data_IF_629912179477
#
_entry.id   IF_629912179477
#
_cell.length_a   1.000
_cell.length_b   1.000
_cell.length_c   1.000
_cell.angle_alpha   90.00
_cell.angle_beta   90.00
_cell.angle_gamma   90.00
#
_symmetry.space_group_name_H-M   'P 1'
#
loop_
_entity.id
_entity.type
_entity.pdbx_description
1 polymer ?
#
# COMPACT_ATOMS: atom_id res chain seq x y z
N UNK A 1 -11.90 -3.80 -23.60
CA UNK A 1 -12.29 -2.49 -22.51
C UNK A 1 -11.15 -2.60 -21.27
N UNK A 2 -9.94 -1.93 -20.67
CA UNK A 2 -9.82 -2.17 -19.49
C UNK A 2 -10.71 -1.17 -18.75
N UNK A 3 -11.64 -1.74 -17.58
CA UNK A 3 -12.23 -1.06 -16.82
C UNK A 3 -11.16 -0.03 -16.11
N UNK A 4 -11.56 1.28 -16.00
CA UNK A 4 -11.21 2.35 -15.19
C UNK A 4 -10.53 2.09 -14.05
N UNK A 5 -9.15 2.07 -14.05
CA UNK A 5 -8.30 1.52 -12.70
C UNK A 5 -8.95 2.83 -11.44
N UNK A 6 -10.22 2.76 -10.80
CA UNK A 6 -10.58 3.45 -9.85
C UNK A 6 -9.60 2.83 -8.39
N UNK A 7 -8.76 4.27 -7.97
CA UNK A 7 -8.61 4.01 -6.61
C UNK A 7 -9.29 4.13 -5.76
N UNK A 8 -9.04 3.06 -4.81
CA UNK A 8 -9.56 2.96 -3.50
C UNK A 8 -9.08 4.19 -2.37
N UNK A 9 -9.67 4.78 -1.86
CA UNK A 9 -9.89 5.59 -0.49
C UNK A 9 -8.85 4.37 0.09
N UNK A 10 -8.18 5.36 1.61
CA UNK A 10 -7.93 4.50 2.51
C UNK A 10 -8.62 3.89 3.67
N UNK A 11 -9.98 4.89 3.42
CA UNK A 11 -11.20 4.20 4.21
C UNK A 11 -11.89 2.94 3.71
N UNK A 12 -12.13 2.67 2.31
CA UNK A 12 -12.16 1.34 1.44
C UNK A 12 -11.36 0.21 1.88
N UNK A 13 -9.61 0.86 1.60
CA UNK A 13 -8.97 -0.06 2.02
C UNK A 13 -9.16 -0.52 3.25
N UNK A 14 -9.31 -0.01 4.26
CA UNK A 14 -9.57 -0.33 5.76
C UNK A 14 -10.47 -1.22 5.87
N UNK A 15 -11.97 -1.06 5.48
CA UNK A 15 -13.06 -1.39 4.92
C UNK A 15 -12.71 -2.99 4.70
N UNK A 16 -12.07 -3.08 3.66
CA UNK A 16 -11.60 -4.92 3.00
C UNK A 16 -11.11 -5.49 4.57
N UNK A 17 -9.74 -4.63 5.01
CA UNK A 17 -9.11 -5.75 5.78
C UNK A 17 -9.97 -5.40 7.04
N UNK A 18 -11.05 -4.82 7.31
CA UNK A 18 -12.14 -5.01 8.41
C UNK A 18 -12.68 -6.30 7.93
N UNK A 19 -13.86 -6.30 6.82
CA UNK A 19 -14.60 -7.56 6.63
C UNK A 19 -13.76 -8.76 6.34
N UNK A 20 -12.49 -8.88 6.00
CA UNK A 20 -11.58 -10.24 6.13
C UNK A 20 -11.37 -10.03 7.51
N UNK A 21 -10.95 -9.64 8.02
CA UNK A 21 -10.49 -10.19 9.63
C UNK A 21 -12.64 -10.45 10.51
N UNK A 22 -13.39 -9.73 10.15
CA UNK A 22 -14.70 -10.26 10.42
C UNK A 22 -15.11 -11.82 9.86
N UNK A 23 -14.62 -11.74 8.67
CA UNK A 23 -14.90 -13.10 8.10
C UNK A 23 -14.03 -14.35 8.47
N UNK A 24 -13.09 -14.12 9.52
CA UNK A 24 -12.27 -14.95 10.13
C UNK A 24 -12.73 -15.24 11.74
N UNK A 25 -13.00 -16.44 11.73
CA UNK A 25 -13.05 -16.78 13.07
C UNK A 25 -12.05 -16.52 14.30
N UNK A 26 -12.15 -15.19 14.25
CA UNK A 26 -10.86 -14.94 15.64
C UNK A 26 -9.36 -14.74 14.89
N UNK A 27 -9.12 -15.42 14.26
CA UNK A 27 -7.52 -15.47 13.68
C UNK A 27 -7.28 -15.32 12.01
N UNK A 28 -6.42 -14.65 11.91
CA UNK A 28 -6.37 -14.16 10.87
C UNK A 28 -6.04 -14.88 9.58
N UNK A 29 -6.62 -15.27 8.56
CA UNK A 29 -7.34 -16.12 7.87
C UNK A 29 -5.65 -16.58 7.17
N UNK A 30 -5.55 -17.64 7.02
CA UNK A 30 -3.66 -18.02 6.67
C UNK A 30 -4.32 -18.43 4.84
N UNK A 31 -5.52 -18.51 4.89
CA UNK A 31 -5.55 -18.86 3.40
C UNK A 31 -7.21 -17.98 2.87
N UNK A 32 -7.32 -17.21 2.49
CA UNK A 32 -8.43 -16.52 1.78
C UNK A 32 -9.98 -17.61 1.03
N UNK A 33 -10.92 -17.68 1.75
CA UNK A 33 -11.69 -18.76 0.77
C UNK A 33 -11.77 -18.12 -0.79
N UNK A 34 -11.94 -19.83 -1.63
CA UNK A 34 -12.43 -19.50 -2.80
C UNK A 34 -13.70 -18.20 -3.03
N UNK A 35 -12.87 -17.45 -3.91
CA UNK A 35 -14.24 -16.61 -4.35
C UNK A 35 -14.17 -15.55 -3.70
N UNK A 36 -14.28 -15.57 -2.36
CA UNK A 36 -13.90 -14.25 -1.32
C UNK A 36 -12.92 -13.04 -1.84
N UNK A 37 -12.14 -13.17 -2.44
CA UNK A 37 -11.52 -11.87 -3.11
C UNK A 37 -12.48 -11.23 -4.75
N UNK A 38 -13.05 -12.11 -5.07
CA UNK A 38 -13.69 -11.32 -6.06
C UNK A 38 -14.95 -10.88 -5.58
N UNK A 39 -15.71 -11.10 -4.73
CA UNK A 39 -16.92 -10.82 -3.67
C UNK A 39 -16.22 -9.38 -4.04
N UNK A 40 -15.56 -9.11 -2.45
CA UNK A 40 -14.95 -8.03 -2.45
C UNK A 40 -14.11 -7.28 -3.80
N UNK A 41 -13.58 -8.12 -4.97
CA UNK A 41 -13.72 -7.03 -5.93
C UNK A 41 -14.82 -6.32 -6.50
N UNK A 42 -15.60 -7.18 -6.48
CA UNK A 42 -17.29 -6.77 -6.93
C UNK A 42 -17.49 -5.87 -6.16
N UNK A 43 -17.72 -5.74 -4.93
CA UNK A 43 -18.39 -4.71 -4.23
C UNK A 43 -17.90 -3.74 -3.85
N UNK A 44 -16.70 -3.54 -4.42
CA UNK A 44 -15.77 -2.21 -3.96
C UNK A 44 -15.16 -2.30 -5.33
N UNK A 45 -16.04 -2.45 -6.31
CA UNK A 45 -15.64 -2.38 -8.02
C UNK A 45 -13.89 -1.90 -8.60
N UNK A 46 -13.39 -2.92 -7.79
CA UNK A 46 -12.04 -2.42 -7.89
C UNK A 46 -11.68 -4.07 -8.66
N UNK A 47 -10.33 -3.74 -9.00
CA UNK A 47 -9.49 -5.25 -9.68
C UNK A 47 -9.09 -6.40 -8.41
N UNK A 48 -9.12 -7.53 -8.41
CA UNK A 48 -9.09 -8.97 -7.55
C UNK A 48 -7.21 -8.72 -7.17
N UNK A 49 -6.77 -8.13 -8.17
CA UNK A 49 -5.34 -7.87 -7.61
C UNK A 49 -4.99 -6.74 -6.84
N UNK A 50 -6.04 -5.56 -6.74
CA UNK A 50 -5.82 -4.12 -5.56
C UNK A 50 -6.35 -5.04 -4.38
N UNK A 51 -7.18 -5.77 -4.05
CA UNK A 51 -7.30 -6.52 -3.02
C UNK A 51 -6.45 -7.56 -2.51
N UNK A 52 -5.90 -8.81 -3.45
CA UNK A 52 -4.79 -9.14 -3.12
C UNK A 52 -3.59 -8.19 -2.60
N UNK A 53 -2.71 -7.23 -3.14
CA UNK A 53 -2.32 -6.14 -2.44
C UNK A 53 -2.73 -5.51 -1.65
N UNK A 54 -3.52 -5.22 -0.80
CA UNK A 54 -4.26 -4.38 0.38
C UNK A 54 -3.87 -5.67 1.28
N UNK A 55 -4.11 -6.96 1.35
CA UNK A 55 -4.01 -7.90 2.34
C UNK A 55 -2.56 -8.46 2.21
N UNK A 56 -1.84 -8.67 1.63
CA UNK A 56 -0.44 -8.80 1.10
C UNK A 56 0.17 -7.51 2.18
N UNK A 57 0.11 -6.39 2.00
CA UNK A 57 0.68 -5.39 3.04
C UNK A 57 0.23 -5.83 4.61
N UNK A 58 -0.44 -6.04 4.75
CA UNK A 58 -1.42 -6.04 6.32
C UNK A 58 -0.54 -7.35 6.87
N UNK A 59 -0.23 -8.79 5.72
CA UNK A 59 0.74 -9.68 6.36
C UNK A 59 1.73 -9.27 6.08
N UNK A 60 2.53 -8.54 5.59
CA UNK A 60 4.15 -8.01 5.75
C UNK A 60 4.00 -7.07 6.85
N UNK A 61 2.98 -6.71 7.77
CA UNK A 61 3.24 -5.65 8.56
C UNK A 61 2.93 -6.66 10.05
N UNK A 62 2.98 -8.06 9.69
CA UNK A 62 2.32 -8.62 10.78
C UNK A 62 1.07 -9.00 11.47
N UNK A 63 -0.06 -8.90 10.69
CA UNK A 63 -1.22 -9.11 11.15
C UNK A 63 -1.56 -10.26 11.69
N UNK A 64 -0.65 -11.38 11.05
CA UNK A 64 -1.29 -12.80 11.24
C UNK A 64 -0.69 -13.48 12.51
N UNK A 65 0.71 -12.38 13.11
CA UNK A 65 1.05 -12.83 14.68
C UNK A 65 1.09 -12.02 15.66
N UNK A 66 -0.57 -10.89 15.37
CA UNK A 66 -0.84 -10.03 16.56
C UNK A 66 -0.62 -8.99 16.33
N UNK A 67 0.15 -8.37 15.32
CA UNK A 67 0.14 -7.24 15.26
C UNK A 67 -0.86 -6.20 15.11
N UNK A 68 -1.71 -5.46 15.68
CA UNK A 68 -2.89 -4.61 15.47
C UNK A 68 -2.84 -3.55 15.07
N UNK A 69 -1.52 -3.19 14.78
CA UNK A 69 -1.27 -1.75 14.15
C UNK A 69 -0.44 -1.82 12.93
N UNK A 70 -1.77 -2.29 11.96
CA UNK A 70 -1.38 -2.41 10.69
C UNK A 70 -2.34 -0.87 9.78
N UNK A 71 -1.41 -0.33 9.11
CA UNK A 71 -1.73 0.48 7.85
C UNK A 71 -1.46 -0.26 6.74
N UNK A 72 -3.12 -0.15 5.58
CA UNK A 72 -2.91 -0.46 4.40
C UNK A 72 -3.15 0.97 3.41
N UNK A 73 -2.90 1.80 4.00
CA UNK A 73 -3.04 3.54 3.26
C UNK A 73 -2.20 3.21 1.55
N UNK A 74 -2.45 4.16 1.07
CA UNK A 74 -2.27 4.01 -0.51
C UNK A 74 -0.73 4.69 -0.59
N UNK A 75 0.25 4.13 -0.30
CA UNK A 75 1.62 4.61 -0.99
C UNK A 75 1.48 5.50 -2.25
N UNK A 76 0.71 5.92 -2.63
CA UNK A 76 0.52 7.03 -4.01
C UNK A 76 0.95 8.49 -3.11
N UNK A 77 0.50 8.81 -1.80
CA UNK A 77 0.35 9.77 -1.12
C UNK A 77 2.09 9.54 -0.76
N UNK A 78 2.83 10.53 -1.19
CA UNK A 78 4.16 10.89 -1.05
C UNK A 78 5.36 10.58 -2.19
N UNK A 79 4.38 9.25 -2.68
CA UNK A 79 5.42 9.03 -3.96
C UNK A 79 5.21 9.67 -5.52
N UNK A 80 4.18 10.47 -5.06
CA UNK A 80 3.65 11.68 -6.45
C UNK A 80 4.89 12.68 -6.42
N UNK A 81 5.28 13.10 -7.00
CA UNK A 81 6.25 14.19 -7.41
C UNK A 81 7.73 13.89 -7.98
N UNK A 82 8.46 15.15 -8.36
CA UNK A 82 9.79 14.70 -8.68
C UNK A 82 10.53 14.52 -8.01
N UNK A 83 11.37 13.18 -8.00
CA UNK A 83 12.44 12.07 -7.66
C UNK A 83 13.23 12.81 -7.61
N UNK A 84 13.89 13.14 -6.71
CA UNK A 84 15.69 13.48 -6.27
C UNK A 84 16.78 12.94 -7.14
N UNK A 85 17.09 13.50 -8.07
CA UNK A 85 17.73 13.00 -9.36
C UNK A 85 19.49 12.83 -8.00
N UNK A 86 19.44 13.55 -7.15
CA UNK A 86 20.63 13.12 -6.37
C UNK A 86 20.55 12.71 -5.07
N UNK A 87 21.59 11.94 -4.63
CA UNK A 87 21.31 11.32 -3.28
C UNK A 87 22.32 13.02 -2.47
N UNK A 88 21.91 12.76 -1.05
CA UNK A 88 22.27 13.82 -0.27
C UNK A 88 24.10 13.61 -0.49
N UNK A 89 24.69 12.87 -0.12
CA UNK A 89 26.11 12.63 -0.52
C UNK A 89 26.58 13.01 -1.91
N UNK A 90 25.88 13.19 -3.08
CA UNK A 90 26.18 13.87 -4.38
C UNK A 90 25.70 14.77 -4.34
N UNK A 91 24.77 15.55 -3.85
CA UNK A 91 24.48 17.23 -3.61
C UNK A 91 25.77 17.59 -2.67
N UNK A 92 26.46 17.02 -2.01
CA UNK A 92 27.15 17.46 -0.88
C UNK A 92 28.61 17.79 -2.13
N UNK A 93 28.74 16.70 -2.51
CA UNK A 93 30.17 16.50 -3.53
C UNK A 93 29.99 17.30 -4.46
N UNK A 94 28.77 17.47 -5.24
CA UNK A 94 28.83 18.92 -6.28
C UNK A 94 28.40 20.14 -5.60
N UNK A 95 28.32 20.30 -4.32
CA UNK A 95 28.47 21.35 -3.77
C UNK A 95 29.68 21.83 -3.37
N UNK A 96 30.41 20.78 -3.03
CA UNK A 96 32.23 21.13 -2.69
C UNK A 96 33.18 21.29 -4.17
N UNK A 97 32.29 21.28 -5.24
CA UNK A 97 33.25 21.60 -6.35
C UNK A 97 33.09 22.89 -7.07
N UNK A 98 32.02 23.57 -6.66
CA UNK A 98 32.31 24.80 -6.73
C UNK A 98 32.47 25.88 -5.87
N UNK A 99 33.56 26.95 -6.22
CA UNK A 99 34.68 27.61 -5.79
C UNK A 99 33.81 28.10 -4.55
N UNK A 100 34.24 28.11 -3.23
CA UNK A 100 33.95 29.02 -2.42
C UNK A 100 33.43 30.39 -2.78
N UNK A 101 34.25 31.43 -3.35
CA UNK A 101 33.27 32.78 -4.29
C UNK A 101 32.22 32.61 -4.63
N UNK A 102 31.67 31.22 -4.61
CA UNK A 102 30.44 31.35 -6.20
C UNK A 102 29.22 30.40 -5.50
N UNK A 103 29.21 30.16 -3.62
CA UNK A 103 28.36 29.35 -3.33
C UNK A 103 27.95 30.27 -2.03
#
# INVERSE_FOLDING_TARGET
>A
MTPERRNLTDDEREAILREVLLRSNGSYITRLPKGFSQELADKYKCHVSTIRRVLAVAKQQGIGGGNMKVTVASKMKGRVGRKKAFTAEQVKAKLLQVPLAQR
#
